data_IF_220149325264
#
_entry.id   IF_220149325264
#
_cell.length_a   1.000
_cell.length_b   1.000
_cell.length_c   1.000
_cell.angle_alpha   90.00
_cell.angle_beta   90.00
_cell.angle_gamma   90.00
#
_symmetry.space_group_name_H-M   'P 1'
#
loop_
_entity.id
_entity.type
_entity.pdbx_description
1 polymer ?
#
# COMPACT_ATOMS: atom_id res chain seq x y z
N UNK A 1 -7.84 -61.56 23.17
CA UNK A 1 -8.21 -60.19 22.76
C UNK A 1 -8.21 -59.19 23.41
N UNK A 2 -7.50 -58.17 23.03
CA UNK A 2 -7.89 -56.71 24.15
C UNK A 2 -8.89 -56.16 23.19
N UNK A 3 -9.73 -55.49 23.78
CA UNK A 3 -10.64 -54.06 23.51
C UNK A 3 -10.15 -52.99 22.86
N UNK A 4 -10.31 -52.86 21.34
CA UNK A 4 -9.56 -51.67 20.94
C UNK A 4 -10.81 -50.83 21.14
N UNK A 5 -10.71 -49.50 22.29
CA UNK A 5 -11.30 -48.43 22.69
C UNK A 5 -11.20 -47.58 21.14
N UNK A 6 -12.80 -47.68 20.29
CA UNK A 6 -12.68 -46.28 19.05
C UNK A 6 -12.52 -45.39 19.72
N UNK A 7 -11.33 -44.25 19.45
CA UNK A 7 -11.13 -43.02 19.95
C UNK A 7 -12.11 -41.82 19.36
N UNK A 8 -12.79 -41.48 19.63
CA UNK A 8 -13.57 -40.71 18.99
C UNK A 8 -13.03 -39.38 18.51
N UNK A 9 -13.59 -38.78 17.01
CA UNK A 9 -12.62 -37.58 16.70
C UNK A 9 -13.03 -36.64 17.56
N UNK A 10 -13.10 -36.48 18.67
CA UNK A 10 -13.38 -34.85 19.13
C UNK A 10 -12.59 -34.85 20.25
N UNK A 11 -11.06 -35.45 20.37
CA UNK A 11 -10.43 -35.25 21.22
C UNK A 11 -9.15 -34.41 21.01
N UNK A 12 -9.15 -34.34 19.60
CA UNK A 12 -8.24 -33.52 18.80
C UNK A 12 -8.12 -31.97 19.03
N UNK A 13 -9.14 -30.95 19.69
CA UNK A 13 -9.25 -29.74 19.57
C UNK A 13 -8.40 -29.34 20.90
N UNK A 14 -7.41 -29.24 21.00
CA UNK A 14 -7.11 -28.50 22.23
C UNK A 14 -7.22 -27.13 21.96
N UNK A 15 -8.35 -27.07 22.81
CA UNK A 15 -9.13 -25.58 22.63
C UNK A 15 -8.27 -24.62 23.66
N UNK A 16 -7.10 -23.56 22.38
CA UNK A 16 -6.70 -22.67 22.88
C UNK A 16 -7.68 -21.65 23.79
N UNK A 17 -7.81 -22.14 25.15
CA UNK A 17 -8.50 -21.49 26.20
C UNK A 17 -7.70 -19.73 25.70
N UNK A 18 -8.76 -18.63 24.86
CA UNK A 18 -9.08 -17.75 24.93
C UNK A 18 -9.11 -17.29 26.44
N UNK A 19 -7.94 -16.33 26.85
CA UNK A 19 -7.93 -15.54 28.33
C UNK A 19 -8.86 -14.60 27.93
N UNK A 20 -9.99 -14.71 28.34
CA UNK A 20 -11.19 -13.51 28.11
C UNK A 20 -10.92 -12.24 29.13
N UNK A 21 -9.70 -11.86 29.70
CA UNK A 21 -9.56 -10.97 30.00
C UNK A 21 -8.13 -10.28 28.85
N UNK A 22 -7.38 -10.89 28.34
CA UNK A 22 -6.61 -10.73 27.24
C UNK A 22 -7.41 -10.70 26.52
N UNK A 23 -8.56 -11.08 26.15
CA UNK A 23 -9.02 -10.56 24.78
C UNK A 23 -9.93 -9.08 25.21
N UNK A 24 -10.52 -9.22 26.18
CA UNK A 24 -11.38 -7.80 26.48
C UNK A 24 -10.04 -6.44 26.68
N UNK A 25 -9.21 -6.97 27.35
CA UNK A 25 -7.65 -5.78 27.26
C UNK A 25 -7.79 -5.05 25.26
N UNK A 26 -6.98 -7.02 24.64
CA UNK A 26 -7.25 -6.19 23.63
C UNK A 26 -7.95 -5.28 22.85
N UNK A 27 -9.51 -5.84 22.91
CA UNK A 27 -10.74 -5.07 22.02
C UNK A 27 -10.80 -3.73 22.99
N UNK A 28 -10.66 -3.84 23.92
CA UNK A 28 -10.60 -2.04 24.56
C UNK A 28 -9.57 -1.09 24.14
N UNK A 29 -8.26 -1.89 24.08
CA UNK A 29 -6.91 -1.01 23.24
C UNK A 29 -7.32 -1.22 21.85
N UNK A 30 -8.00 -1.88 20.99
CA UNK A 30 -8.10 -1.16 19.85
C UNK A 30 -9.27 -0.16 19.68
N UNK A 31 -10.00 -0.37 20.34
CA UNK A 31 -11.34 0.54 20.57
C UNK A 31 -10.48 1.86 20.65
N UNK A 32 -9.94 2.38 22.11
CA UNK A 32 -9.06 3.36 22.17
C UNK A 32 -8.24 3.71 21.14
N UNK A 33 -7.94 3.14 20.66
CA UNK A 33 -7.19 3.38 19.34
C UNK A 33 -7.53 4.54 18.59
N UNK A 34 -8.76 3.46 18.18
CA UNK A 34 -9.59 4.06 17.11
C UNK A 34 -10.42 5.33 17.20
N UNK A 35 -10.55 5.68 18.73
CA UNK A 35 -11.54 6.84 19.68
C UNK A 35 -10.41 7.75 19.30
N UNK A 36 -8.88 7.61 19.10
CA UNK A 36 -8.19 8.95 19.51
C UNK A 36 -7.83 9.37 17.58
N UNK A 37 -8.39 8.32 17.16
CA UNK A 37 -8.80 9.64 15.67
C UNK A 37 -9.78 10.13 15.39
N UNK A 38 -10.62 10.26 16.47
CA UNK A 38 -11.86 11.31 16.45
C UNK A 38 -11.61 12.59 16.04
N UNK A 39 -12.15 13.20 14.93
CA UNK A 39 -11.90 14.69 14.90
C UNK A 39 -13.23 15.76 15.05
N UNK A 40 -12.82 16.36 15.00
CA UNK A 40 -14.18 17.42 14.45
C UNK A 40 -14.44 17.26 13.20
N UNK A 41 -16.14 17.56 12.81
CA UNK A 41 -16.13 17.60 11.35
C UNK A 41 -16.02 18.63 10.16
N UNK A 42 -15.11 20.00 11.31
CA UNK A 42 -14.64 21.03 10.44
C UNK A 42 -13.30 21.39 10.24
N UNK A 43 -12.62 20.14 10.71
CA UNK A 43 -11.25 19.81 10.67
C UNK A 43 -11.35 18.50 9.69
N UNK A 44 -12.09 18.05 9.44
CA UNK A 44 -12.10 16.83 8.73
C UNK A 44 -10.74 16.74 7.21
N UNK A 45 -10.47 16.26 7.44
CA UNK A 45 -8.78 16.02 5.76
C UNK A 45 -9.39 15.02 4.96
N UNK A 46 -9.27 14.80 3.90
CA UNK A 46 -8.91 13.34 2.53
C UNK A 46 -7.78 13.64 2.53
N UNK A 47 -6.88 12.17 2.42
CA UNK A 47 -5.98 11.87 1.66
C UNK A 47 -5.96 10.63 0.95
N UNK A 48 -4.89 11.12 -0.13
CA UNK A 48 -5.34 10.11 -0.97
C UNK A 48 -3.94 9.32 -1.28
N UNK A 49 -3.60 8.25 -1.93
CA UNK A 49 -2.33 7.46 -2.51
C UNK A 49 -2.71 6.96 -3.84
N UNK A 50 -1.16 7.16 -4.82
CA UNK A 50 -2.10 6.70 -6.28
C UNK A 50 -0.56 5.96 -6.22
N UNK A 51 -0.87 4.82 -7.20
CA UNK A 51 0.15 4.07 -7.58
C UNK A 51 0.23 4.02 -9.46
N UNK A 52 1.74 4.07 -9.71
CA UNK A 52 1.34 4.05 -10.97
C UNK A 52 2.63 2.79 -11.81
N UNK A 53 2.17 2.51 -13.01
CA UNK A 53 3.13 1.59 -13.91
C UNK A 53 3.74 2.53 -14.29
N UNK A 54 4.81 2.67 -14.67
CA UNK A 54 6.16 2.95 -15.08
C UNK A 54 6.60 2.01 -16.28
N UNK A 55 6.25 2.35 -17.43
CA UNK A 55 6.66 1.71 -18.49
C UNK A 55 7.73 2.15 -19.53
N UNK A 56 8.61 1.19 -20.35
CA UNK A 56 9.55 1.91 -21.48
C UNK A 56 8.24 1.70 -22.62
N UNK A 57 9.46 2.09 -23.79
CA UNK A 57 9.10 2.14 -25.10
C UNK A 57 8.82 0.71 -25.81
N UNK A 58 8.80 -0.14 -25.31
CA UNK A 58 8.48 -1.57 -25.42
C UNK A 58 7.68 -2.37 -24.74
N UNK A 59 6.88 -1.41 -23.70
CA UNK A 59 5.72 -1.74 -23.05
C UNK A 59 6.28 -2.65 -21.82
N UNK A 60 7.70 -2.21 -21.37
CA UNK A 60 8.41 -3.42 -20.32
C UNK A 60 8.06 -2.75 -19.14
N UNK A 61 7.77 -2.83 -17.54
CA UNK A 61 7.95 -2.23 -16.95
C UNK A 61 8.95 -2.08 -16.42
N UNK A 62 9.16 -0.78 -15.52
CA UNK A 62 10.84 -0.17 -16.05
C UNK A 62 11.06 -0.63 -14.65
N UNK A 63 12.17 -1.24 -14.21
CA UNK A 63 12.91 -1.83 -12.95
C UNK A 63 13.57 -0.89 -12.10
N UNK A 64 13.66 -1.40 -10.78
CA UNK A 64 13.88 -0.45 -9.69
C UNK A 64 15.14 0.99 -10.27
N UNK A 65 16.38 -0.07 -11.31
CA UNK A 65 17.57 0.89 -11.20
C UNK A 65 17.24 2.04 -12.16
N UNK A 66 16.28 1.61 -12.76
CA UNK A 66 15.71 3.07 -13.48
C UNK A 66 14.61 4.25 -13.36
N UNK A 67 13.92 3.51 -11.79
CA UNK A 67 13.01 4.41 -11.33
C UNK A 67 14.33 4.95 -10.82
N UNK A 68 14.97 4.25 -9.41
CA UNK A 68 15.66 5.06 -8.88
C UNK A 68 16.40 6.29 -9.82
N UNK A 69 16.83 6.24 -10.66
CA UNK A 69 17.38 7.10 -11.46
C UNK A 69 15.96 8.29 -11.59
N UNK A 70 14.77 8.11 -12.38
CA UNK A 70 13.80 9.25 -12.47
C UNK A 70 13.54 9.62 -10.43
N UNK A 71 14.09 9.03 -9.53
CA UNK A 71 13.47 9.96 -8.45
C UNK A 71 14.57 10.72 -8.11
N UNK A 72 15.95 10.39 -8.14
CA UNK A 72 17.22 11.51 -7.87
C UNK A 72 16.79 12.37 -8.73
N UNK A 73 16.37 12.93 -10.03
CA UNK A 73 16.01 13.61 -10.86
C UNK A 73 15.16 14.34 -10.26
N UNK A 74 13.93 14.22 -10.03
CA UNK A 74 13.13 14.47 -9.40
C UNK A 74 13.24 15.42 -8.09
N UNK A 75 13.83 14.51 -7.35
CA UNK A 75 13.69 15.06 -6.06
C UNK A 75 14.51 16.09 -5.85
N UNK A 76 13.83 17.83 -5.20
CA UNK A 76 14.37 18.74 -5.32
C UNK A 76 14.59 18.89 -3.99
N UNK A 77 15.99 19.92 -3.49
CA UNK A 77 17.00 20.55 -2.27
C UNK A 77 16.42 19.84 -1.23
N UNK A 78 14.46 20.49 -1.17
CA UNK A 78 13.97 20.08 0.36
C UNK A 78 13.37 19.27 0.74
N UNK A 79 13.64 18.36 -0.46
CA UNK A 79 13.06 16.41 0.04
C UNK A 79 13.72 15.57 0.45
N UNK A 80 13.60 15.11 1.61
CA UNK A 80 13.91 14.39 2.05
C UNK A 80 14.33 12.48 1.78
N UNK A 81 15.60 12.45 1.04
CA UNK A 81 14.91 10.75 0.52
C UNK A 81 14.89 9.84 1.84
N UNK A 82 14.11 9.07 1.46
CA UNK A 82 14.17 8.03 2.41
C UNK A 82 14.98 6.03 2.11
N UNK A 83 15.78 6.12 2.92
CA UNK A 83 16.89 5.18 2.16
C UNK A 83 16.28 3.51 3.67
N UNK A 84 15.84 2.70 2.90
CA UNK A 84 15.85 1.30 3.80
C UNK A 84 16.89 0.17 3.19
N UNK A 85 17.87 0.11 4.15
CA UNK A 85 19.04 -0.93 4.49
C UNK A 85 20.06 -0.91 3.03
N UNK A 86 20.30 0.44 3.51
CA UNK A 86 20.90 1.38 1.82
C UNK A 86 20.53 1.48 1.10
N UNK A 87 19.42 1.54 0.21
CA UNK A 87 18.71 1.17 -0.59
C UNK A 87 17.46 2.76 -0.77
N UNK A 88 17.78 3.67 -1.66
CA UNK A 88 16.76 5.10 -1.71
C UNK A 88 15.49 3.92 -2.42
N UNK A 89 14.36 3.99 -1.75
CA UNK A 89 13.69 2.99 -1.59
C UNK A 89 12.21 4.26 -1.81
N UNK A 90 12.68 5.71 -1.68
CA UNK A 90 11.54 6.58 -1.69
C UNK A 90 11.96 8.44 -1.09
N UNK A 91 11.35 9.26 -1.46
CA UNK A 91 11.48 10.75 -0.32
C UNK A 91 10.08 11.07 -0.12
N UNK A 92 10.22 12.50 1.02
CA UNK A 92 9.29 12.79 0.80
C UNK A 92 9.45 14.86 1.46
N UNK A 93 8.33 15.49 1.55
CA UNK A 93 8.44 16.41 1.40
C UNK A 93 6.93 17.16 2.17
N UNK A 94 6.64 18.50 2.88
CA UNK A 94 5.53 19.06 3.77
C UNK A 94 3.97 18.25 2.68
N UNK A 95 4.27 18.46 1.68
CA UNK A 95 3.24 18.01 0.70
C UNK A 95 2.50 16.61 -0.04
N UNK A 96 4.28 15.76 -0.03
CA UNK A 96 3.83 14.59 -0.43
C UNK A 96 4.93 13.44 0.09
N UNK A 97 4.91 12.49 -0.47
CA UNK A 97 5.77 11.24 -0.56
C UNK A 97 5.63 10.26 -1.18
N UNK A 98 6.99 9.82 -1.78
CA UNK A 98 6.96 8.83 -3.32
C UNK A 98 7.61 7.89 -2.01
N UNK A 99 7.34 6.81 -3.15
CA UNK A 99 7.67 5.36 -2.83
C UNK A 99 7.37 4.23 -3.74
N UNK A 100 8.22 3.48 -3.42
CA UNK A 100 8.26 2.35 -4.43
C UNK A 100 7.63 1.41 -3.77
N UNK A 101 6.80 0.45 -4.57
CA UNK A 101 5.77 -0.81 -4.54
C UNK A 101 6.43 -1.86 -5.47
N UNK A 102 6.16 -2.69 -4.99
CA UNK A 102 6.43 -4.28 -4.90
C UNK A 102 7.65 -4.60 -6.30
N UNK A 103 6.76 -3.99 -7.41
CA UNK A 103 7.29 -4.37 -8.91
C UNK A 103 7.83 -2.89 -9.10
N UNK A 104 8.41 -1.96 -8.13
CA UNK A 104 8.85 -0.46 -9.06
C UNK A 104 8.23 0.31 -9.24
N UNK A 105 6.35 -0.35 -8.67
CA UNK A 105 5.21 0.87 -8.95
C UNK A 105 5.50 2.14 -8.16
N UNK A 106 5.73 2.94 -8.92
CA UNK A 106 5.85 4.47 -8.58
C UNK A 106 4.68 4.94 -7.64
N UNK A 107 4.10 4.95 -6.41
CA UNK A 107 3.36 5.44 -5.53
C UNK A 107 3.24 7.09 -4.89
N UNK A 108 2.67 7.90 -4.96
CA UNK A 108 2.51 9.17 -4.53
C UNK A 108 1.86 9.29 -3.54
N UNK A 109 2.01 9.35 -2.01
CA UNK A 109 0.81 9.55 -1.20
C UNK A 109 0.86 11.12 -0.72
N UNK A 110 0.03 11.94 -0.93
CA UNK A 110 -0.32 13.21 -0.79
C UNK A 110 -1.01 13.37 0.35
N UNK A 111 -0.15 14.61 1.07
CA UNK A 111 -0.51 14.95 2.82
C UNK A 111 -1.85 15.17 2.49
N UNK A 112 -2.72 15.02 4.08
CA UNK A 112 -3.87 15.27 4.02
C UNK A 112 -4.51 16.61 3.85
N UNK A 113 -5.24 16.96 2.84
CA UNK A 113 -6.07 18.29 1.87
C UNK A 113 -7.47 18.12 2.79
N UNK A 114 -7.73 19.71 3.01
CA UNK A 114 -9.22 20.16 3.08
C UNK A 114 -10.02 19.20 2.27
N UNK A 115 -9.44 19.56 0.80
CA UNK A 115 -10.78 19.48 -0.05
C UNK A 115 -9.94 18.32 -1.41
N UNK A 116 -10.67 17.87 -1.95
CA UNK A 116 -10.28 17.20 -3.66
C UNK A 116 -9.53 17.97 -4.47
N UNK A 117 -10.12 19.11 -4.75
CA UNK A 117 -9.52 20.47 -5.54
C UNK A 117 -8.33 20.55 -5.37
N UNK A 118 -7.92 20.65 -3.71
CA UNK A 118 -5.96 20.81 -2.96
C UNK A 118 -5.55 19.59 -3.90
N UNK A 119 -5.63 18.37 -3.61
CA UNK A 119 -5.44 17.06 -4.05
C UNK A 119 -5.11 16.83 -5.21
N UNK A 120 -5.92 17.23 -6.09
CA UNK A 120 -5.76 17.41 -7.62
C UNK A 120 -4.73 18.03 -7.94
N UNK A 121 -4.80 19.54 -7.27
CA UNK A 121 -3.94 20.75 -7.53
C UNK A 121 -2.15 19.91 -7.53
N UNK A 122 -2.28 19.42 -6.09
CA UNK A 122 -0.49 18.69 -5.50
C UNK A 122 -0.06 17.35 -7.16
N UNK A 123 -1.32 16.83 -7.17
CA UNK A 123 -1.12 16.03 -8.09
C UNK A 123 -0.59 16.39 -9.43
N UNK A 124 -1.59 17.39 -9.99
CA UNK A 124 -0.79 17.99 -11.22
C UNK A 124 0.44 18.60 -10.96
N UNK A 125 1.23 19.47 -9.82
CA UNK A 125 1.94 19.21 -9.76
C UNK A 125 3.19 18.81 -9.75
N UNK A 126 3.12 17.43 -9.13
CA UNK A 126 3.83 16.15 -9.08
C UNK A 126 4.02 15.90 -10.73
N UNK A 127 2.99 15.63 -11.73
CA UNK A 127 3.20 15.46 -12.80
C UNK A 127 3.78 16.28 -13.51
N UNK A 128 3.52 17.62 -13.42
CA UNK A 128 4.96 18.69 -14.39
C UNK A 128 6.16 18.21 -14.15
N UNK A 129 6.33 17.64 -12.96
CA UNK A 129 7.94 17.74 -12.68
C UNK A 129 8.27 15.76 -13.06
N UNK A 130 7.31 14.83 -12.67
CA UNK A 130 7.18 13.68 -13.02
C UNK A 130 7.92 13.57 -14.92
N UNK A 131 6.65 13.83 -15.39
CA UNK A 131 6.19 13.70 -17.14
C UNK A 131 7.53 14.00 -18.08
N UNK A 132 8.31 15.13 -17.63
CA UNK A 132 9.50 15.76 -17.99
C UNK A 132 10.86 14.43 -17.61
N UNK A 133 10.61 14.02 -16.68
CA UNK A 133 11.73 13.77 -15.84
C UNK A 133 11.86 11.81 -16.66
N UNK A 134 10.53 11.43 -16.46
CA UNK A 134 10.55 9.65 -17.07
C UNK A 134 10.63 10.52 -18.76
N UNK A 135 10.36 11.26 -19.46
CA UNK A 135 10.52 11.38 -21.08
C UNK A 135 12.23 10.74 -21.30
N UNK A 136 12.83 11.54 -20.03
CA UNK A 136 14.71 11.55 -20.29
C UNK A 136 14.94 10.36 -20.60
N UNK A 137 14.62 9.35 -19.56
CA UNK A 137 14.66 8.20 -19.71
C UNK A 137 13.79 7.02 -20.84
N UNK A 138 13.27 7.49 -21.46
CA UNK A 138 12.09 7.13 -22.27
C UNK A 138 10.99 6.27 -21.93
N UNK A 139 10.68 6.52 -20.81
CA UNK A 139 9.39 6.00 -19.83
C UNK A 139 8.37 6.91 -20.06
N UNK A 140 7.13 6.49 -19.53
CA UNK A 140 5.86 6.53 -18.98
C UNK A 140 5.04 6.25 -18.45
N UNK A 141 4.02 6.74 -17.39
CA UNK A 141 4.07 6.49 -16.50
C UNK A 141 1.86 6.39 -17.27
N UNK A 142 2.13 5.18 -16.38
CA UNK A 142 0.40 4.61 -16.68
C UNK A 142 -0.62 4.33 -15.66
N UNK A 143 -1.87 4.62 -15.69
CA UNK A 143 -2.91 4.36 -14.53
C UNK A 143 -3.87 3.15 -14.72
N UNK A 144 -3.23 1.77 -14.87
CA UNK A 144 -4.00 0.71 -14.93
C UNK A 144 -4.09 -0.16 -13.05
N UNK A 145 -5.05 -0.67 -13.11
CA UNK A 145 -5.68 -1.62 -12.13
C UNK A 145 -4.74 -2.71 -12.11
N UNK A 146 -4.39 -3.23 -12.87
CA UNK A 146 -3.57 -4.52 -13.31
C UNK A 146 -2.88 -4.24 -14.56
N UNK A 147 -1.58 -4.87 -14.05
CA UNK A 147 -0.56 -4.54 -15.44
C UNK A 147 -0.60 -5.14 -16.82
N UNK A 148 -0.93 -4.69 -18.00
CA UNK A 148 -1.89 -4.98 -19.14
C UNK A 148 -1.11 -6.06 -19.87
N UNK A 149 0.70 -5.97 -19.74
CA UNK A 149 1.84 -6.53 -20.38
C UNK A 149 2.36 -7.28 -19.92
N UNK A 150 2.68 -7.54 -18.75
CA UNK A 150 3.97 -8.66 -18.35
C UNK A 150 2.91 -9.44 -17.03
N UNK A 151 3.19 -10.58 -16.97
CA UNK A 151 2.84 -11.40 -16.01
C UNK A 151 3.52 -10.91 -14.56
N UNK A 152 2.58 -11.10 -13.65
CA UNK A 152 2.94 -11.21 -12.25
C UNK A 152 4.82 -11.92 -11.85
N UNK A 153 4.89 -13.23 -11.97
CA UNK A 153 5.99 -14.02 -12.65
C UNK A 153 7.29 -13.59 -13.27
N UNK A 154 7.22 -12.65 -14.16
CA UNK A 154 8.10 -11.60 -15.16
C UNK A 154 8.64 -10.01 -14.62
N UNK A 155 7.64 -9.80 -13.38
CA UNK A 155 8.45 -8.72 -12.74
C UNK A 155 8.98 -8.77 -11.33
N UNK A 156 10.31 -8.35 -11.60
CA UNK A 156 11.28 -8.25 -10.50
C UNK A 156 11.02 -7.62 -9.49
N UNK A 157 11.12 -7.84 -7.96
CA UNK A 157 10.51 -7.03 -7.09
C UNK A 157 12.25 -6.20 -6.41
N UNK A 158 11.87 -5.20 -5.71
CA UNK A 158 12.21 -3.94 -5.53
C UNK A 158 13.41 -4.28 -4.63
N UNK A 159 14.90 -4.28 -4.14
CA UNK A 159 15.12 -4.61 -2.48
C UNK A 159 14.91 -4.24 -1.01
N UNK A 160 13.96 -5.22 -0.89
CA UNK A 160 13.33 -5.01 0.38
C UNK A 160 12.84 -5.84 0.80
N UNK A 161 13.29 -5.99 1.89
CA UNK A 161 13.23 -7.65 2.83
C UNK A 161 12.11 -7.78 2.78
N UNK A 162 10.70 -7.24 3.62
CA UNK A 162 9.64 -7.34 3.35
C UNK A 162 9.01 -8.26 2.37
N UNK A 163 9.43 -7.64 1.11
CA UNK A 163 8.93 -7.94 0.20
C UNK A 163 9.47 -9.51 -0.45
N UNK A 164 10.78 -9.53 -0.18
CA UNK A 164 11.26 -11.04 -0.47
C UNK A 164 10.49 -11.58 0.52
N UNK A 165 10.18 -11.69 1.39
CA UNK A 165 8.95 -12.42 2.68
C UNK A 165 7.86 -12.69 2.14
N UNK A 166 6.67 -11.68 1.78
CA UNK A 166 5.97 -11.44 1.10
C UNK A 166 5.70 -12.66 0.13
N UNK A 167 6.78 -12.68 -0.81
CA UNK A 167 6.68 -13.27 -2.12
C UNK A 167 7.24 -14.73 -1.61
N UNK A 168 7.59 -15.17 -0.95
CA UNK A 168 7.65 -16.53 -0.53
C UNK A 168 6.70 -16.95 -0.05
N UNK A 169 6.02 -16.54 0.83
CA UNK A 169 4.72 -16.61 1.72
C UNK A 169 3.83 -16.79 -0.04
N UNK A 170 3.83 -16.05 -0.71
CA UNK A 170 2.60 -16.05 -1.79
C UNK A 170 2.71 -17.15 -2.80
N UNK A 171 4.06 -17.48 -3.18
CA UNK A 171 4.06 -18.94 -3.71
C UNK A 171 3.94 -20.01 -3.27
N UNK A 172 3.38 -20.14 -1.61
CA UNK A 172 2.69 -21.37 -1.20
C UNK A 172 1.32 -20.69 -0.66
N UNK A 173 0.76 -19.68 -0.55
CA UNK A 173 -0.44 -19.43 0.13
C UNK A 173 -1.22 -19.14 -1.30
N UNK A 174 -2.30 -19.44 -1.28
CA UNK A 174 -3.36 -19.50 -2.44
C UNK A 174 -2.93 -19.21 -3.80
N UNK A 175 -3.18 -19.20 -4.75
CA UNK A 175 -3.18 -19.00 -6.23
C UNK A 175 -3.15 -17.23 -6.87
N UNK A 176 -3.19 -16.67 -6.59
CA UNK A 176 -3.06 -14.45 -6.55
C UNK A 176 -2.07 -14.00 -5.72
N UNK A 177 -1.75 -14.44 -5.35
CA UNK A 177 -0.92 -13.47 -3.65
C UNK A 177 0.07 -12.64 -5.04
N UNK A 178 0.60 -13.48 -5.55
CA UNK A 178 1.71 -12.48 -6.42
C UNK A 178 1.36 -11.72 -7.32
N UNK A 179 0.09 -12.34 -7.80
CA UNK A 179 -0.48 -11.05 -8.77
C UNK A 179 -1.21 -9.85 -8.27
N UNK A 180 -1.68 -10.10 -7.04
CA UNK A 180 -1.86 -9.04 -6.34
C UNK A 180 -0.61 -8.00 -5.79
N UNK A 181 0.27 -9.04 -5.28
CA UNK A 181 1.76 -8.02 -4.93
C UNK A 181 2.42 -7.22 -6.04
N UNK A 182 2.55 -7.78 -7.25
CA UNK A 182 3.46 -7.53 -8.11
C UNK A 182 2.49 -7.06 -9.49
N UNK A 183 1.32 -6.95 -9.49
CA UNK A 183 1.38 -6.77 -10.99
C UNK A 183 -0.58 -5.93 -10.52
N UNK A 184 -0.43 -5.20 -9.85
CA UNK A 184 -1.79 -4.46 -9.02
C UNK A 184 -1.62 -3.11 -9.05
N UNK A 185 -1.65 -2.29 -9.25
CA UNK A 185 -1.83 -0.72 -8.87
C UNK A 185 -3.16 0.45 -8.35
N UNK A 186 -3.01 0.89 -7.16
CA UNK A 186 -4.64 1.05 -6.91
C UNK A 186 -4.64 3.11 -6.55
N UNK A 187 -5.62 3.27 -6.62
CA UNK A 187 -6.06 4.48 -5.86
C UNK A 187 -6.58 4.23 -4.62
N UNK A 188 -5.71 4.53 -3.31
CA UNK A 188 -6.50 4.81 -2.14
C UNK A 188 -7.12 5.88 -1.61
N UNK A 189 -7.39 5.97 -0.90
CA UNK A 189 -8.80 6.87 -0.35
C UNK A 189 -8.62 7.30 1.24
N UNK A 190 -8.14 7.91 1.93
CA UNK A 190 -8.23 8.24 3.54
C UNK A 190 -9.30 9.32 3.77
N UNK A 191 -10.28 8.84 4.55
CA UNK A 191 -10.97 10.06 4.99
C UNK A 191 -11.22 10.13 6.89
N UNK A 192 -11.45 10.75 7.00
CA UNK A 192 -11.51 11.20 8.77
C UNK A 192 -13.60 11.07 9.13
N UNK A 193 -13.01 10.50 10.46
CA UNK A 193 -13.97 10.24 11.19
C UNK A 193 -14.55 10.93 12.58
N UNK A 194 -15.58 11.50 13.15
CA UNK A 194 -16.03 12.27 14.08
C UNK A 194 -16.41 11.45 15.25
N UNK A 195 -16.82 10.05 15.11
CA UNK A 195 -17.30 9.34 16.31
C UNK A 195 -17.51 7.81 15.90
N UNK A 196 -18.41 7.30 17.13
CA UNK A 196 -18.18 5.88 15.99
C UNK A 196 -19.32 5.42 14.88
N UNK A 197 -20.58 6.28 15.18
CA UNK A 197 -21.41 6.28 14.33
C UNK A 197 -21.16 6.51 12.88
N UNK A 198 -20.07 7.73 12.84
CA UNK A 198 -19.93 8.41 11.15
C UNK A 198 -18.38 7.29 10.87
N UNK A 199 -17.82 6.52 11.80
CA UNK A 199 -16.97 5.82 10.84
C UNK A 199 -17.64 4.70 10.50
N UNK A 200 -18.40 3.69 11.36
CA UNK A 200 -19.39 2.66 10.91
C UNK A 200 -19.87 3.20 9.52
N UNK A 201 -20.64 4.32 9.23
CA UNK A 201 -21.63 4.66 8.47
C UNK A 201 -20.50 4.96 7.18
N UNK A 202 -19.15 5.42 7.39
CA UNK A 202 -17.95 5.40 6.09
C UNK A 202 -17.70 3.89 5.52
N UNK A 203 -17.52 3.18 6.73
CA UNK A 203 -16.98 1.75 6.49
C UNK A 203 -17.70 1.44 5.80
N UNK A 204 -19.43 1.44 6.01
CA UNK A 204 -20.42 0.46 5.37
C UNK A 204 -19.94 0.93 4.05
N UNK A 205 -20.01 2.55 3.65
CA UNK A 205 -19.77 3.61 2.18
C UNK A 205 -18.70 2.55 1.18
N UNK A 206 -18.09 2.42 2.27
CA UNK A 206 -16.96 2.02 1.10
C UNK A 206 -17.44 0.50 1.21
N UNK A 207 -17.62 -0.58 1.44
CA UNK A 207 -17.52 -1.98 1.56
C UNK A 207 -18.89 -1.58 -0.29
N UNK A 208 -19.12 -0.83 -0.15
CA UNK A 208 -20.42 -0.51 -1.54
C UNK A 208 -19.74 -0.26 -2.71
N UNK A 209 -18.49 -0.13 -2.75
CA UNK A 209 -18.07 0.50 -4.02
C UNK A 209 -16.22 -0.55 -3.94
#
# INVERSE_FOLDING_TARGET
>A
MPNMKKATASDNIVGMRIDMDIYRMNIDAIVSHLKRGFKRSDDFKIGIEIEHFVFDSNDRSAGYEKILDVMKDIMGEDDKPYYLEGHLIGFYNDRYSISLEPASQLEISIAPCASADELVCIYRDFRRILDPALSRYNLRVECYGYNPYESAQELDIIPKKRYEYMDRYFQKAGTRGRNMMRATASVQVSVDYSDENDAIRKYRLCLLY
#
